data_IF_194643958622
#
_entry.id   IF_194643958622
#
_cell.length_a   1.000
_cell.length_b   1.000
_cell.length_c   1.000
_cell.angle_alpha   90.00
_cell.angle_beta   90.00
_cell.angle_gamma   90.00
#
_symmetry.space_group_name_H-M   'P 1'
#
loop_
_entity.id
_entity.type
_entity.pdbx_description
1 polymer ?
#
# COMPACT_ATOMS: atom_id res chain seq x y z
N UNK A 1 12.97 -26.79 7.36
CA UNK A 1 13.67 -25.93 7.12
C UNK A 1 13.13 -25.48 5.69
N UNK A 2 11.99 -24.92 5.93
CA UNK A 2 11.72 -24.02 4.40
C UNK A 2 12.17 -23.12 3.99
N UNK A 3 13.35 -23.20 3.28
CA UNK A 3 14.48 -22.65 2.40
C UNK A 3 13.62 -22.37 1.19
N UNK A 4 12.35 -21.65 1.23
CA UNK A 4 11.64 -20.94 -0.61
C UNK A 4 12.46 -19.81 -1.10
N UNK A 5 13.08 -20.55 -1.48
CA UNK A 5 13.23 -19.10 -3.11
C UNK A 5 14.87 -18.75 -2.84
N UNK A 6 15.41 -18.19 -3.91
CA UNK A 6 16.75 -17.26 -4.31
C UNK A 6 15.83 -16.06 -3.89
N UNK A 7 16.69 -15.08 -3.83
CA UNK A 7 16.61 -13.71 -3.94
C UNK A 7 16.31 -13.27 -5.25
N UNK A 8 14.76 -13.46 -5.56
CA UNK A 8 13.93 -13.05 -6.90
C UNK A 8 13.93 -11.32 -6.08
N UNK A 9 14.87 -10.60 -6.90
CA UNK A 9 14.61 -9.58 -6.94
C UNK A 9 13.81 -8.34 -6.67
N UNK A 10 13.47 -8.51 -5.55
CA UNK A 10 12.25 -7.66 -4.77
C UNK A 10 12.16 -6.85 -5.55
N UNK A 11 11.78 -6.48 -6.53
CA UNK A 11 11.80 -4.99 -7.32
C UNK A 11 11.05 -4.13 -6.32
N UNK A 12 11.48 -3.14 -6.04
CA UNK A 12 10.39 -2.05 -4.62
C UNK A 12 10.42 -0.90 -5.31
N UNK A 13 9.47 -0.20 -4.81
CA UNK A 13 9.43 1.35 -4.88
C UNK A 13 9.41 2.07 -4.03
N UNK A 14 10.02 3.25 -3.61
CA UNK A 14 10.70 3.97 -2.35
C UNK A 14 9.64 5.22 -2.47
N UNK A 15 9.01 5.01 -1.37
CA UNK A 15 7.70 5.68 -1.08
C UNK A 15 8.44 6.96 -0.19
N UNK A 16 9.53 6.98 0.55
CA UNK A 16 10.57 7.71 1.34
C UNK A 16 12.11 7.17 1.38
N UNK A 17 12.81 8.30 1.68
CA UNK A 17 14.39 8.40 2.26
C UNK A 17 14.62 6.72 2.94
N UNK A 18 13.90 6.18 3.51
CA UNK A 18 14.29 5.25 3.92
C UNK A 18 13.25 3.74 3.81
N UNK A 19 11.80 4.29 3.55
CA UNK A 19 10.89 3.32 3.39
C UNK A 19 10.48 2.91 2.07
N UNK A 20 9.87 1.69 1.61
CA UNK A 20 10.12 0.91 0.85
C UNK A 20 8.42 0.05 0.57
N UNK A 21 8.28 0.09 -0.30
CA UNK A 21 7.02 -0.85 -0.53
C UNK A 21 7.36 -1.83 -1.93
N UNK A 22 7.01 -3.31 -2.13
CA UNK A 22 6.86 -4.05 -2.75
C UNK A 22 6.28 -3.10 -4.61
N UNK A 23 7.35 -3.71 -6.00
CA UNK A 23 6.49 -3.24 -7.04
C UNK A 23 5.21 -3.69 -7.09
N UNK A 24 4.82 -3.25 -7.49
CA UNK A 24 2.98 -3.01 -8.18
C UNK A 24 2.10 -2.69 -7.09
N UNK A 25 2.39 -1.87 -5.75
CA UNK A 25 2.13 -1.34 -4.93
C UNK A 25 1.77 0.18 -5.03
N UNK A 26 1.00 0.67 -4.16
CA UNK A 26 1.29 2.26 -3.67
C UNK A 26 1.68 2.53 -2.54
N UNK A 27 2.64 3.35 -2.24
CA UNK A 27 2.94 4.00 -1.19
C UNK A 27 1.69 4.86 -0.52
N UNK A 28 1.15 4.81 0.55
CA UNK A 28 0.33 5.23 1.64
C UNK A 28 0.51 5.85 2.47
N UNK A 29 0.60 6.96 2.90
CA UNK A 29 1.05 7.79 3.88
C UNK A 29 -0.71 8.06 5.24
N UNK A 30 -0.21 7.42 6.28
CA UNK A 30 -1.00 7.90 7.43
C UNK A 30 -1.63 9.28 7.89
N UNK A 31 -2.63 9.69 8.34
CA UNK A 31 -2.65 11.23 8.99
C UNK A 31 -1.78 11.30 9.87
N UNK A 32 -1.07 10.08 10.92
CA UNK A 32 0.09 10.32 11.61
C UNK A 32 1.19 10.24 11.15
N UNK A 33 1.02 10.28 9.78
CA UNK A 33 2.85 10.02 8.79
C UNK A 33 3.72 9.35 9.00
N UNK A 34 3.36 8.01 8.77
CA UNK A 34 3.47 6.42 9.05
C UNK A 34 2.87 6.48 7.54
N UNK A 35 3.94 5.46 7.08
CA UNK A 35 3.93 4.90 5.63
C UNK A 35 3.26 3.56 5.48
N UNK A 36 2.55 2.68 4.80
CA UNK A 36 2.01 1.70 4.40
C UNK A 36 2.15 1.29 2.94
N UNK A 37 2.12 0.07 2.97
CA UNK A 37 1.88 -0.39 1.42
C UNK A 37 0.46 -1.00 0.74
N UNK A 38 0.17 -0.39 0.54
CA UNK A 38 -1.36 -0.71 -0.84
C UNK A 38 -1.37 -1.67 -1.52
N UNK A 39 -2.21 -2.74 -1.63
CA UNK A 39 -1.66 -3.92 -2.68
C UNK A 39 -2.35 -3.49 -3.93
N UNK A 40 -3.12 -2.38 -3.44
CA UNK A 40 -3.30 -2.06 -5.39
C UNK A 40 -2.25 -1.21 -6.23
N UNK A 41 -1.88 -1.38 -7.41
CA UNK A 41 -1.59 -0.30 -8.09
C UNK A 41 -2.44 1.62 -8.32
N UNK A 42 -1.81 2.08 -7.99
CA UNK A 42 -2.52 3.73 -8.18
C UNK A 42 -3.99 3.31 -7.48
N UNK A 43 -3.84 2.48 -6.17
CA UNK A 43 -5.03 2.42 -5.38
C UNK A 43 -5.42 3.69 -4.36
N UNK A 44 -6.66 4.12 -3.77
CA UNK A 44 -6.65 5.33 -3.37
C UNK A 44 -6.53 5.26 -1.16
N UNK A 45 -5.65 5.44 -1.05
CA UNK A 45 -5.45 5.49 0.38
C UNK A 45 -6.71 5.97 0.81
N UNK A 46 -7.11 5.00 1.90
CA UNK A 46 -8.20 5.76 3.38
C UNK A 46 -7.60 7.09 4.28
N UNK A 47 -8.06 7.77 5.03
CA UNK A 47 -8.29 8.37 5.98
C UNK A 47 -7.44 7.90 7.08
N UNK A 48 -8.05 6.58 7.63
CA UNK A 48 -7.21 5.71 8.23
C UNK A 48 -6.11 5.21 8.49
N UNK A 49 -5.34 5.30 7.36
CA UNK A 49 -4.08 5.30 7.45
C UNK A 49 -3.62 3.64 7.45
N UNK A 50 -4.20 2.38 7.12
CA UNK A 50 -4.62 1.45 7.13
C UNK A 50 -4.86 1.07 5.94
N UNK A 51 -6.40 1.22 5.53
CA UNK A 51 -6.84 0.49 3.96
C UNK A 51 -6.71 1.42 3.29
N UNK A 52 -6.84 0.40 2.09
CA UNK A 52 -6.63 1.53 0.95
C UNK A 52 -7.75 1.05 -0.09
N UNK A 53 -8.41 1.26 -1.15
CA UNK A 53 -9.28 1.31 -2.54
C UNK A 53 -8.39 0.98 -4.06
N UNK A 54 -8.95 -0.54 -4.22
CA UNK A 54 -8.65 -0.11 -5.41
C UNK A 54 -8.41 1.22 -6.73
N UNK A 55 -7.69 1.11 -7.72
CA UNK A 55 -8.24 2.42 -8.67
C UNK A 55 -9.67 2.72 -9.05
N UNK A 56 -9.81 4.16 -8.64
CA UNK A 56 -11.40 4.71 -9.50
C UNK A 56 -12.61 4.02 -8.39
N UNK A 57 -12.04 3.64 -6.95
CA UNK A 57 -13.02 3.59 -6.02
C UNK A 57 -12.68 4.18 -4.73
N UNK A 58 -13.34 4.71 -4.00
CA UNK A 58 -12.89 5.79 -2.34
C UNK A 58 -13.45 4.85 -1.47
N UNK A 59 -12.92 5.24 -0.39
CA UNK A 59 -13.40 4.62 0.62
C UNK A 59 -14.45 4.99 1.34
N UNK A 60 -15.61 4.57 2.11
CA UNK A 60 -16.58 5.03 2.54
C UNK A 60 -16.15 5.59 4.17
N UNK A 61 -17.12 6.21 4.92
CA UNK A 61 -16.84 7.56 6.13
C UNK A 61 -15.69 6.45 6.90
N UNK A 62 -16.19 4.83 7.26
CA UNK A 62 -15.74 4.23 7.88
C UNK A 62 -14.36 3.55 7.54
N UNK A 63 -14.04 3.56 6.46
CA UNK A 63 -12.57 3.08 5.77
C UNK A 63 -12.71 1.39 5.41
N UNK A 64 -14.24 0.80 5.09
CA UNK A 64 -14.23 -0.48 5.41
C UNK A 64 -14.78 -1.25 4.20
N UNK A 65 -14.89 -0.08 3.76
CA UNK A 65 -15.96 -0.22 2.22
C UNK A 65 -15.20 0.58 0.66
N UNK A 66 -15.29 -0.17 0.11
CA UNK A 66 -14.53 0.59 -1.34
C UNK A 66 -15.84 1.18 -2.09
N UNK A 67 -16.61 1.85 -2.17
CA UNK A 67 -17.43 2.27 -3.35
C UNK A 67 -16.59 3.05 -4.55
N UNK A 68 -17.62 3.00 -5.67
CA UNK A 68 -17.36 3.57 -6.79
C UNK A 68 -17.64 4.98 -7.24
#
# INVERSE_FOLDING_TARGET
MDLSGPLESVSVVFCDAGITCPSGTTCCRSPFGVWYCCPFLMGQCCRDGRHCCRHGYRCDSTSTLCLR
#
